data_IF_403599038952
#
_entry.id   IF_403599038952
#
_cell.length_a   1.000
_cell.length_b   1.000
_cell.length_c   1.000
_cell.angle_alpha   90.00
_cell.angle_beta   90.00
_cell.angle_gamma   90.00
#
_symmetry.space_group_name_H-M   'P 1'
#
loop_
_entity.id
_entity.type
_entity.pdbx_description
1 polymer ?
#
# COMPACT_ATOMS: atom_id res chain seq x y z
N UNK A 1 -11.58 -5.08 11.89
CA UNK A 1 -11.79 -5.22 9.96
C UNK A 1 -10.04 -6.04 9.84
N UNK A 2 -10.08 -7.27 9.30
CA UNK A 2 -8.86 -7.99 8.59
C UNK A 2 -9.09 -7.08 7.21
N UNK A 3 -7.92 -6.59 7.22
CA UNK A 3 -7.15 -6.15 6.10
C UNK A 3 -6.87 -7.24 4.78
N UNK A 4 -7.13 -6.84 3.43
CA UNK A 4 -6.60 -8.35 2.61
C UNK A 4 -4.88 -7.95 2.48
N UNK A 5 -4.14 -7.15 3.53
CA UNK A 5 -2.87 -7.20 2.96
C UNK A 5 -1.87 -6.61 4.33
N UNK A 6 -1.03 -7.07 4.60
CA UNK A 6 -0.18 -6.75 5.86
C UNK A 6 0.88 -6.08 5.33
N UNK A 7 1.30 -5.56 4.10
CA UNK A 7 2.66 -5.41 3.76
C UNK A 7 2.40 -4.26 2.19
N UNK A 8 3.25 -3.12 2.53
CA UNK A 8 3.05 -2.28 1.67
C UNK A 8 4.25 -1.96 0.92
N UNK A 9 4.56 -1.90 -0.67
CA UNK A 9 6.08 -1.93 -1.01
C UNK A 9 5.44 -0.03 -2.15
N UNK A 10 6.15 0.74 -1.12
CA UNK A 10 5.85 2.25 -2.60
C UNK A 10 7.33 1.93 -2.92
N UNK A 11 7.04 2.33 -4.68
CA UNK A 11 7.86 2.50 -5.08
C UNK A 11 8.56 4.29 -5.01
N UNK A 12 10.10 4.73 -5.19
CA UNK A 12 10.59 5.67 -4.56
C UNK A 12 10.63 6.52 -5.92
N UNK A 13 10.28 7.49 -6.34
CA UNK A 13 11.13 8.21 -8.14
C UNK A 13 12.04 8.63 -8.11
N UNK A 14 13.15 8.19 -7.23
CA UNK A 14 14.80 7.86 -7.28
C UNK A 14 14.85 6.54 -7.96
N UNK A 15 14.05 5.32 -8.34
CA UNK A 15 14.16 4.04 -8.61
C UNK A 15 14.75 3.48 -7.04
N UNK A 16 14.30 3.50 -6.30
CA UNK A 16 14.36 2.77 -4.67
C UNK A 16 12.53 2.72 -4.25
N UNK A 17 12.92 1.29 -3.63
CA UNK A 17 11.34 0.47 -3.13
C UNK A 17 11.65 0.75 -1.38
N UNK A 18 10.20 1.54 -0.70
CA UNK A 18 10.36 1.32 0.63
C UNK A 18 9.21 0.16 1.21
N UNK A 19 9.59 -0.95 1.98
CA UNK A 19 8.81 -1.51 2.50
C UNK A 19 8.07 -1.17 3.64
N UNK A 20 6.79 -0.87 3.96
CA UNK A 20 6.07 -0.48 5.38
C UNK A 20 5.36 -1.41 5.21
N UNK A 21 4.93 -1.82 6.87
CA UNK A 21 3.83 -2.56 7.31
C UNK A 21 2.51 -1.95 7.17
N UNK A 22 1.05 -2.68 7.15
CA UNK A 22 -0.28 -2.07 7.06
C UNK A 22 -0.65 -1.07 7.73
N UNK A 23 -0.14 -1.27 8.86
CA UNK A 23 -0.73 0.27 10.37
C UNK A 23 0.53 1.48 9.90
N UNK A 24 2.10 0.89 9.31
CA UNK A 24 2.42 2.01 8.78
C UNK A 24 2.02 2.96 7.70
N UNK A 25 1.50 2.49 7.08
CA UNK A 25 0.74 2.70 5.36
C UNK A 25 -0.61 3.54 5.72
N UNK A 26 -1.09 3.09 6.78
CA UNK A 26 -2.62 3.44 7.46
C UNK A 26 -2.69 5.22 8.52
N UNK A 27 -1.30 5.02 9.12
CA UNK A 27 -0.80 5.92 9.74
C UNK A 27 -0.21 7.09 8.64
N UNK A 28 0.16 7.13 7.70
CA UNK A 28 0.37 7.94 6.54
C UNK A 28 -0.85 9.37 6.46
N UNK A 29 -0.79 10.31 6.07
CA UNK A 29 -1.71 11.41 6.33
C UNK A 29 -2.43 10.68 4.69
N UNK A 30 -3.69 11.18 4.65
CA UNK A 30 -4.64 11.12 3.38
C UNK A 30 -4.21 11.48 2.07
N UNK A 31 -3.62 12.53 2.56
CA UNK A 31 -3.44 13.22 0.81
C UNK A 31 -2.11 12.50 0.73
N UNK A 32 -1.10 11.81 1.21
CA UNK A 32 0.13 11.09 0.87
C UNK A 32 -0.35 9.56 0.54
N UNK A 33 -1.42 8.80 0.79
CA UNK A 33 -1.94 7.36 0.86
C UNK A 33 -2.59 7.43 -0.84
N UNK A 34 -3.56 8.99 -0.85
CA UNK A 34 -4.03 9.16 -2.40
C UNK A 34 -2.67 9.17 -3.17
N UNK A 35 -1.99 10.64 -3.07
CA UNK A 35 -1.08 10.42 -4.00
C UNK A 35 -0.20 9.32 -4.58
N UNK A 36 -0.02 8.18 -3.37
CA UNK A 36 0.73 7.27 -4.01
C UNK A 36 -0.29 6.15 -5.02
N UNK A 37 -1.24 6.27 -4.62
CA UNK A 37 -2.71 5.60 -5.39
C UNK A 37 -2.80 6.26 -6.89
N UNK A 38 -2.78 7.24 -6.83
CA UNK A 38 -3.08 7.55 -8.14
C UNK A 38 -1.48 7.76 -9.16
N UNK A 39 -0.22 7.51 -8.23
CA UNK A 39 1.34 7.36 -8.95
C UNK A 39 1.32 6.10 -9.16
N UNK A 40 0.16 5.25 -9.16
CA UNK A 40 0.85 3.75 -9.31
C UNK A 40 1.77 3.02 -8.59
N UNK A 41 2.76 3.76 -7.41
CA UNK A 41 3.66 3.39 -6.75
C UNK A 41 3.17 2.60 -6.12
N UNK A 42 2.18 1.86 -6.41
CA UNK A 42 2.01 1.17 -4.89
C UNK A 42 1.75 -0.23 -4.88
N UNK A 43 2.60 -1.67 -4.28
CA UNK A 43 2.43 -2.84 -4.64
C UNK A 43 1.96 -4.03 -2.80
N UNK A 44 0.67 -3.89 -2.96
CA UNK A 44 0.27 -4.80 -1.54
C UNK A 44 -0.01 -6.60 -1.58
N UNK A 45 0.88 -6.75 -0.25
CA UNK A 45 0.83 -8.15 -0.03
C UNK A 45 0.54 -8.67 1.17
N UNK A 46 0.04 -9.98 1.14
CA UNK A 46 -0.77 -10.30 2.21
C UNK A 46 0.45 -11.59 2.21
N UNK A 47 1.49 -11.41 3.02
CA UNK A 47 2.56 -12.87 3.26
C UNK A 47 3.91 -12.30 2.58
N UNK A 48 3.63 -13.30 1.38
CA UNK A 48 4.44 -13.39 0.24
C UNK A 48 3.66 -12.98 -1.18
N UNK A 49 2.40 -13.12 -0.86
CA UNK A 49 1.82 -12.94 -2.27
C UNK A 49 0.86 -11.59 -2.30
N UNK A 50 1.61 -11.03 -3.75
CA UNK A 50 0.98 -9.44 -4.12
C UNK A 50 -0.75 -9.95 -4.20
N UNK A 51 -1.29 -8.83 -3.66
CA UNK A 51 -2.51 -8.39 -3.75
C UNK A 51 -3.04 -7.35 -4.46
N UNK A 52 -4.24 -7.69 -5.69
CA UNK A 52 -4.64 -6.63 -6.56
C UNK A 52 -5.18 -5.18 -5.95
N UNK A 53 -4.49 -4.05 -6.01
CA UNK A 53 -4.58 -3.03 -5.80
C UNK A 53 -6.16 -2.98 -5.25
N UNK A 54 -7.11 -3.06 -6.79
CA UNK A 54 -8.27 -2.50 -5.85
C UNK A 54 -9.25 -3.16 -4.34
N UNK A 55 -8.48 -4.94 -4.67
CA UNK A 55 -8.84 -5.61 -3.52
C UNK A 55 -8.22 -4.95 -2.30
N UNK A 56 -7.18 -4.67 -1.96
CA UNK A 56 -6.41 -4.43 -0.96
C UNK A 56 -7.12 -2.99 -0.81
N UNK A 57 -7.56 -2.21 -1.64
CA UNK A 57 -8.27 -0.49 -1.59
C UNK A 57 -9.67 -0.80 -0.77
N UNK A 58 -10.84 -1.76 -1.28
CA UNK A 58 -11.58 -2.37 -1.01
C UNK A 58 -11.83 -2.85 0.64
N UNK A 59 -10.68 -2.95 0.82
CA UNK A 59 -10.23 -3.75 2.59
C UNK A 59 -10.36 -2.01 3.51
N UNK A 60 -10.07 -0.99 2.77
CA UNK A 60 -9.83 0.06 3.63
C UNK A 60 -10.90 0.73 4.00
N UNK A 61 -12.71 0.64 3.36
CA UNK A 61 -13.75 0.61 3.41
C UNK A 61 -14.51 0.16 4.62
#
# INVERSE_FOLDING_TARGET
MALAFDKVIVAEGDGTSRSMEAKEFLALKLNVRVRYILEKRLRFFSGSREVDQREALRSLQ
#
